data_IF_194940937528
#
_entry.id   IF_194940937528
#
_cell.length_a   1.000
_cell.length_b   1.000
_cell.length_c   1.000
_cell.angle_alpha   90.00
_cell.angle_beta   90.00
_cell.angle_gamma   90.00
#
_symmetry.space_group_name_H-M   'P 1'
#
loop_
_entity.id
_entity.type
_entity.pdbx_description
1 polymer ?
#
# COMPACT_ATOMS: atom_id res chain seq x y z
N UNK A 1 -6.49 2.15 17.85
CA UNK A 1 -7.49 3.29 16.59
C UNK A 1 -8.33 2.13 15.95
N UNK A 2 -10.38 2.92 16.38
CA UNK A 2 -11.40 2.25 15.92
C UNK A 2 -11.41 1.38 14.42
N UNK A 3 -10.31 2.07 13.53
CA UNK A 3 -10.16 0.94 12.72
C UNK A 3 -9.73 -0.32 12.55
N UNK A 4 -9.10 -0.41 13.49
CA UNK A 4 -8.46 -1.93 13.77
C UNK A 4 -10.19 -2.56 13.54
N UNK A 5 -11.34 -2.53 13.84
CA UNK A 5 -12.83 -3.40 13.82
C UNK A 5 -13.43 -2.47 13.17
N UNK A 6 -13.71 -1.05 13.19
CA UNK A 6 -14.42 -0.48 11.83
C UNK A 6 -13.72 -0.29 10.45
N UNK A 7 -14.30 -0.04 9.75
CA UNK A 7 -13.56 0.18 8.30
C UNK A 7 -13.22 1.64 8.51
N UNK A 8 -11.86 1.88 7.41
CA UNK A 8 -11.59 3.51 7.14
C UNK A 8 -12.99 4.10 7.02
N UNK A 9 -13.20 5.32 7.36
CA UNK A 9 -14.07 6.47 6.87
C UNK A 9 -13.93 6.63 5.21
N UNK A 10 -14.17 7.67 4.57
CA UNK A 10 -14.01 8.28 3.34
C UNK A 10 -12.87 8.48 3.36
N UNK A 11 -11.82 8.31 2.82
CA UNK A 11 -10.83 8.44 2.79
C UNK A 11 -10.54 9.95 1.74
N UNK A 12 -9.61 11.29 2.05
CA UNK A 12 -8.86 11.85 1.10
C UNK A 12 -9.04 11.41 -0.80
N UNK A 13 -8.55 10.10 -0.61
CA UNK A 13 -8.00 9.66 -1.72
C UNK A 13 -9.66 9.42 -2.96
N UNK A 14 -11.02 8.75 -1.51
CA UNK A 14 -11.85 8.20 -2.50
C UNK A 14 -12.74 10.01 -2.37
N UNK A 15 -12.60 10.69 -2.13
CA UNK A 15 -13.45 12.03 -2.02
C UNK A 15 -12.55 12.79 -3.32
N UNK A 16 -11.84 12.73 -3.62
CA UNK A 16 -11.08 13.19 -4.90
C UNK A 16 -11.58 12.12 -6.12
N UNK A 17 -10.91 11.03 -6.03
CA UNK A 17 -12.17 9.98 -7.19
C UNK A 17 -13.31 10.15 -7.38
N UNK A 18 -14.52 10.56 -5.95
CA UNK A 18 -15.65 10.73 -6.14
C UNK A 18 -15.94 11.92 -7.39
N UNK A 19 -15.27 12.95 -7.40
CA UNK A 19 -15.74 13.75 -8.06
C UNK A 19 -15.58 13.47 -9.42
N UNK A 20 -14.86 12.34 -9.73
CA UNK A 20 -14.88 12.08 -11.37
C UNK A 20 -15.06 10.76 -12.13
N UNK A 21 -14.78 9.91 -10.90
CA UNK A 21 -15.36 8.38 -11.51
C UNK A 21 -16.13 8.04 -10.51
N UNK A 22 -16.78 8.66 -9.33
CA UNK A 22 -17.93 8.11 -8.76
C UNK A 22 -17.24 7.65 -7.28
N UNK A 23 -18.19 7.31 -6.39
CA UNK A 23 -17.51 6.28 -4.78
C UNK A 23 -18.77 5.62 -5.30
N UNK A 24 -18.24 3.98 -5.28
CA UNK A 24 -19.07 2.99 -5.30
C UNK A 24 -17.86 1.85 -4.38
N UNK A 25 -18.54 1.39 -3.21
CA UNK A 25 -17.34 0.33 -2.34
C UNK A 25 -18.47 -0.51 -1.55
N UNK A 26 -18.55 -1.63 -1.66
CA UNK A 26 -18.65 -2.69 -1.42
C UNK A 26 -17.88 -3.88 -0.60
N UNK A 27 -18.21 -3.64 0.73
CA UNK A 27 -17.64 -4.45 1.70
C UNK A 27 -17.59 -6.15 1.49
N UNK A 28 -16.58 -6.62 1.49
CA UNK A 28 -16.25 -8.36 1.67
C UNK A 28 -15.32 -8.82 2.79
N UNK A 29 -15.85 -9.60 3.19
CA UNK A 29 -15.87 -10.21 4.92
C UNK A 29 -14.00 -10.52 4.22
N UNK A 30 -13.23 -10.88 4.97
CA UNK A 30 -11.95 -11.62 4.71
C UNK A 30 -12.43 -13.60 4.55
N UNK A 31 -13.48 -14.01 5.27
CA UNK A 31 -14.15 -15.48 5.18
C UNK A 31 -14.78 -15.86 4.11
N UNK A 32 -15.39 -14.43 3.28
CA UNK A 32 -16.04 -14.85 2.44
C UNK A 32 -15.36 -14.48 0.95
N UNK A 33 -14.26 -14.01 0.68
CA UNK A 33 -13.47 -14.31 -0.44
C UNK A 33 -12.76 -15.59 -0.44
N UNK A 34 -12.98 -16.00 -1.99
CA UNK A 34 -12.60 -17.16 -2.32
C UNK A 34 -10.44 -16.94 -2.41
N UNK A 35 -10.19 -18.03 -1.68
CA UNK A 35 -8.61 -18.44 -1.86
C UNK A 35 -7.57 -18.24 -2.74
N UNK A 36 -8.10 -18.63 -3.99
CA UNK A 36 -7.85 -18.01 -5.21
C UNK A 36 -7.48 -15.96 -5.58
N UNK A 37 -8.27 -15.24 -5.00
CA UNK A 37 -8.12 -13.66 -5.09
C UNK A 37 -7.34 -13.46 -4.01
N UNK A 38 -7.35 -13.97 -3.10
CA UNK A 38 -6.51 -13.29 -1.88
C UNK A 38 -4.87 -13.91 -2.45
N UNK A 39 -4.73 -15.19 -2.95
CA UNK A 39 -3.34 -15.23 -3.30
C UNK A 39 -3.08 -14.47 -4.91
N UNK A 40 -3.83 -14.60 -5.45
CA UNK A 40 -3.41 -13.94 -7.04
C UNK A 40 -3.38 -12.34 -6.29
N UNK A 41 -3.83 -11.50 -5.59
CA UNK A 41 -3.86 -10.25 -4.91
C UNK A 41 -2.02 -10.31 -4.33
N UNK A 42 -2.10 -11.34 -3.68
CA UNK A 42 -0.75 -11.22 -2.78
C UNK A 42 0.18 -11.46 -3.56
N UNK A 43 0.50 -12.62 -4.88
CA UNK A 43 1.43 -12.65 -5.79
C UNK A 43 1.40 -11.80 -6.97
N UNK A 44 0.65 -10.68 -6.76
CA UNK A 44 0.49 -9.94 -8.50
C UNK A 44 1.05 -8.27 -7.47
N UNK A 45 1.11 -8.09 -6.36
CA UNK A 45 1.20 -7.04 -5.41
C UNK A 45 2.58 -6.97 -4.53
N UNK A 46 2.27 -8.23 -3.76
CA UNK A 46 3.63 -8.18 -2.72
C UNK A 46 3.57 -9.55 -2.64
N UNK A 47 4.44 -10.34 -2.82
CA UNK A 47 5.05 -11.75 -3.01
C UNK A 47 5.20 -11.99 -1.45
N UNK A 48 5.86 -11.25 -1.05
CA UNK A 48 6.11 -11.60 0.48
C UNK A 48 5.72 -10.78 1.48
N UNK A 49 4.26 -10.48 0.99
CA UNK A 49 3.54 -9.87 1.99
C UNK A 49 3.25 -10.65 3.90
N UNK A 50 3.62 -12.01 3.68
CA UNK A 50 3.03 -13.03 4.71
C UNK A 50 4.53 -12.64 5.56
N UNK A 51 6.13 -12.65 5.10
CA UNK A 51 7.36 -12.56 6.04
C UNK A 51 7.69 -11.45 6.37
N UNK A 52 7.03 -10.10 5.72
CA UNK A 52 7.79 -9.06 6.01
C UNK A 52 6.85 -7.97 7.48
N UNK A 53 7.43 -6.76 7.84
CA UNK A 53 6.42 -6.25 9.16
C UNK A 53 6.04 -4.97 8.08
N UNK A 54 5.28 -5.20 7.27
CA UNK A 54 5.11 -3.66 6.76
C UNK A 54 6.13 -3.55 5.68
N UNK A 55 7.36 -3.75 5.76
CA UNK A 55 8.28 -2.91 4.62
C UNK A 55 9.04 -4.12 4.02
N UNK A 56 8.92 -4.59 2.80
CA UNK A 56 9.76 -5.36 1.99
C UNK A 56 11.50 -4.63 1.82
N UNK A 57 12.16 -5.04 2.94
CA UNK A 57 13.68 -4.47 3.07
C UNK A 57 14.47 -4.90 1.55
N UNK A 58 14.33 -6.11 1.03
CA UNK A 58 14.90 -6.73 0.32
C UNK A 58 14.48 -6.27 -0.78
N UNK A 59 12.97 -5.90 -1.38
CA UNK A 59 12.72 -5.34 -2.65
C UNK A 59 13.25 -4.12 -2.95
N UNK A 60 13.57 -3.58 -1.34
CA UNK A 60 13.64 -1.76 -1.30
C UNK A 60 15.23 -1.92 -1.97
N UNK A 61 16.09 -2.48 -1.45
CA UNK A 61 17.51 -2.77 -1.46
C UNK A 61 17.72 -3.11 -2.83
N UNK A 62 17.23 -3.82 -3.70
CA UNK A 62 16.70 -4.74 -4.99
C UNK A 62 16.33 -3.19 -5.76
N UNK A 63 15.49 -2.24 -5.71
CA UNK A 63 14.94 -1.12 -6.24
C UNK A 63 15.86 0.06 -6.03
N UNK A 64 17.05 0.26 -5.14
CA UNK A 64 18.02 0.95 -5.01
C UNK A 64 19.06 0.64 -5.71
N UNK A 65 19.70 -0.42 -5.65
CA UNK A 65 20.60 -1.19 -6.72
C UNK A 65 20.02 -0.37 -8.63
N UNK A 66 21.45 0.21 -8.65
CA UNK A 66 21.33 0.87 -10.10
C UNK A 66 21.14 -0.46 -11.28
N UNK A 67 20.07 -0.79 -11.98
CA UNK A 67 19.82 -1.40 -13.24
C UNK A 67 21.00 -1.72 -14.23
N UNK A 68 21.92 -2.38 -14.43
CA UNK A 68 22.89 -2.33 -15.32
C UNK A 68 21.94 -2.97 -16.71
N UNK A 69 22.05 -1.87 -17.57
CA UNK A 69 21.50 -1.89 -19.23
C UNK A 69 19.81 -1.09 -19.35
N UNK A 70 20.40 -0.02 -19.99
CA UNK A 70 20.10 0.30 -20.97
C UNK A 70 17.90 0.08 -21.26
N UNK A 71 17.54 0.70 -20.56
CA UNK A 71 16.05 0.93 -20.79
C UNK A 71 15.83 2.15 -19.81
N UNK A 72 15.11 3.11 -20.29
CA UNK A 72 14.94 4.35 -19.84
C UNK A 72 13.90 4.40 -18.47
N UNK A 73 14.11 3.32 -17.71
CA UNK A 73 13.28 3.19 -16.78
C UNK A 73 12.18 4.65 -15.86
N UNK A 74 11.44 5.19 -16.46
CA UNK A 74 10.68 6.09 -16.35
C UNK A 74 10.24 5.81 -14.54
N UNK A 75 10.21 4.75 -14.06
CA UNK A 75 10.24 4.20 -12.51
C UNK A 75 11.30 5.10 -11.68
N UNK A 76 10.99 5.59 -10.56
CA UNK A 76 12.21 6.95 -9.89
C UNK A 76 12.67 5.60 -8.67
N UNK A 77 13.82 6.18 -8.19
CA UNK A 77 14.42 4.82 -7.32
C UNK A 77 13.43 4.82 -6.15
N UNK A 78 13.63 3.68 -5.89
CA UNK A 78 12.46 3.20 -4.43
C UNK A 78 11.03 2.87 -5.20
N UNK A 79 10.57 3.31 -6.86
CA UNK A 79 9.35 2.81 -7.28
C UNK A 79 9.13 1.14 -7.67
N UNK A 80 8.27 0.99 -6.92
CA UNK A 80 7.81 -0.65 -7.62
C UNK A 80 8.12 -1.78 -6.62
N UNK A 81 8.33 -1.13 -5.32
CA UNK A 81 8.78 -1.91 -4.27
C UNK A 81 7.54 -1.72 -3.30
N UNK A 82 6.89 -0.90 -3.54
CA UNK A 82 5.96 -0.93 -2.14
C UNK A 82 4.89 -2.01 -2.05
N UNK A 83 5.15 -2.25 -0.65
CA UNK A 83 4.48 -3.04 0.39
C UNK A 83 2.69 -3.29 -0.06
N UNK A 84 1.74 -4.16 0.31
CA UNK A 84 0.05 -3.76 0.38
C UNK A 84 0.27 -3.11 1.92
N UNK A 85 1.05 -3.07 2.85
CA UNK A 85 0.27 -2.45 3.64
C UNK A 85 1.26 -1.01 3.91
N UNK A 86 2.33 -0.85 3.01
CA UNK A 86 2.15 0.49 2.62
C UNK A 86 1.36 0.85 1.66
N UNK A 87 0.65 0.62 0.79
CA UNK A 87 -0.33 0.90 -0.40
C UNK A 87 -1.81 1.49 0.93
N UNK A 88 -2.02 0.44 1.77
CA UNK A 88 -2.95 0.25 2.83
C UNK A 88 -2.84 1.91 3.42
N UNK A 89 -1.76 2.03 4.11
CA UNK A 89 -0.93 3.04 4.78
C UNK A 89 -1.30 4.59 4.22
N UNK A 90 -0.91 4.84 2.89
CA UNK A 90 -1.09 6.01 1.72
C UNK A 90 -2.65 6.22 1.26
N UNK A 91 -3.38 5.18 1.82
CA UNK A 91 -5.04 5.48 1.06
C UNK A 91 -5.66 5.57 2.23
N UNK A 92 -5.45 4.97 3.39
CA UNK A 92 -6.57 5.82 4.58
C UNK A 92 -6.12 6.55 5.37
N UNK A 93 -4.80 6.97 5.25
CA UNK A 93 -4.21 8.13 6.66
C UNK A 93 -3.05 8.97 5.87
N UNK A 94 -2.69 8.67 4.59
CA UNK A 94 -2.33 9.96 3.72
C UNK A 94 -3.32 10.02 2.26
N UNK A 95 -2.84 11.17 1.23
CA UNK A 95 -3.16 11.82 -0.03
C UNK A 95 -2.47 11.31 -1.02
N UNK A 96 -3.12 11.36 -2.09
CA UNK A 96 -2.26 11.03 -3.57
C UNK A 96 -1.55 12.58 -3.71
N UNK A 97 -0.77 12.74 -3.13
CA UNK A 97 0.48 14.02 -3.31
C UNK A 97 1.36 13.86 -4.49
N UNK A 98 2.07 14.80 -5.18
CA UNK A 98 2.26 15.16 -6.65
C UNK A 98 3.91 14.75 -6.41
N UNK A 99 4.80 15.05 -7.51
CA UNK A 99 6.54 14.34 -7.40
C UNK A 99 7.39 15.05 -6.60
N UNK A 100 6.49 16.26 -5.95
CA UNK A 100 7.52 16.87 -5.27
C UNK A 100 7.43 16.51 -3.53
N UNK A 101 6.17 16.17 -3.11
CA UNK A 101 5.90 15.91 -1.39
C UNK A 101 5.87 14.41 -1.37
N UNK A 102 6.71 14.05 -2.41
CA UNK A 102 6.73 12.29 -2.30
C UNK A 102 7.93 11.87 -1.27
N UNK A 103 9.00 12.74 -0.84
CA UNK A 103 10.58 12.61 -0.89
C UNK A 103 9.84 12.86 1.18
N UNK A 104 8.99 14.34 1.51
CA UNK A 104 8.39 14.24 3.09
C UNK A 104 7.19 13.51 3.23
N UNK A 105 6.51 13.20 2.46
CA UNK A 105 5.05 11.83 2.81
C UNK A 105 6.06 10.18 2.93
N UNK A 106 7.33 10.12 2.54
CA UNK A 106 7.87 8.76 2.89
C UNK A 106 8.46 8.53 4.68
N UNK A 107 8.18 9.50 5.34
CA UNK A 107 8.37 9.32 6.45
C UNK A 107 7.47 9.21 7.32
N UNK A 108 6.36 9.70 6.72
CA UNK A 108 4.78 9.26 7.96
C UNK A 108 4.68 7.68 7.02
N UNK A 109 4.59 8.16 5.75
CA UNK A 109 4.35 6.52 5.25
C UNK A 109 4.80 5.13 6.14
N UNK A 110 6.37 5.62 6.08
CA UNK A 110 7.11 4.14 6.91
C UNK A 110 6.16 4.42 8.67
N UNK A 111 6.18 5.51 8.72
CA UNK A 111 5.51 5.40 10.57
C UNK A 111 4.40 5.19 10.67
N UNK A 112 3.05 5.18 9.75
CA UNK A 112 1.69 5.06 9.17
C UNK A 112 1.55 3.36 8.78
N UNK A 113 2.64 2.87 8.22
CA UNK A 113 3.37 1.65 7.89
C UNK A 113 3.26 0.66 8.79
N UNK A 114 4.13 0.76 10.05
CA UNK A 114 4.52 0.03 11.04
C UNK A 114 3.04 0.36 11.97
N UNK A 115 2.75 1.41 12.08
CA UNK A 115 1.49 1.37 13.21
C UNK A 115 0.21 0.49 12.65
N UNK A 116 0.23 0.17 11.10
CA UNK A 116 -0.71 -0.47 10.97
C UNK A 116 -0.86 -1.96 10.85
N UNK A 117 0.51 -2.20 10.61
CA UNK A 117 1.09 -3.57 10.60
C UNK A 117 0.84 -3.87 12.18
N UNK A 118 0.93 -3.66 13.04
CA UNK A 118 1.12 -3.47 14.80
C UNK A 118 -0.65 -3.72 15.16
N UNK A 119 -1.06 -2.60 14.70
CA UNK A 119 -3.05 -2.60 15.23
C UNK A 119 -3.50 -3.76 14.67
N UNK A 120 -3.39 -3.52 13.17
CA UNK A 120 -4.39 -4.25 12.18
C UNK A 120 -3.72 -6.15 12.08
N UNK A 121 -2.51 -6.29 11.68
CA UNK A 121 -1.73 -7.25 11.63
C UNK A 121 -2.69 -8.17 10.52
N UNK A 122 -1.56 -9.10 9.41
CA UNK A 122 -1.99 -9.18 8.30
C UNK A 122 -3.08 -9.69 7.60
N UNK A 123 -4.31 -9.82 8.73
CA UNK A 123 -5.31 -10.23 8.27
C UNK A 123 -6.09 -9.19 7.85
N UNK A 124 -6.07 -7.99 8.71
CA UNK A 124 -7.52 -7.09 8.45
C UNK A 124 -6.62 -6.03 7.54
N UNK A 125 -5.58 -5.93 7.05
CA UNK A 125 -4.64 -4.99 5.65
C UNK A 125 -5.08 -6.09 4.46
#
# INVERSE_FOLDING_TARGET
MITRFVFPPITITQITNAFGLGLKRDYVAWEDMSYNIKLAAIASEDQAFPDHIGVDWEAMERSFKPKKKKKKSRIPLGGGASTITQQVAKNVFLWQGGQYDKYIRKLPEFYFTFLVELIWGKKRI
#
